data_IF_821188440459
#
_entry.id   IF_821188440459
#
_cell.length_a   1.000
_cell.length_b   1.000
_cell.length_c   1.000
_cell.angle_alpha   90.00
_cell.angle_beta   90.00
_cell.angle_gamma   90.00
#
_symmetry.space_group_name_H-M   'P 1'
#
loop_
_entity.id
_entity.type
_entity.pdbx_description
1 polymer ?
#
# COMPACT_ATOMS: atom_id res chain seq x y z
N UNK A 1 -7.05 10.83 35.26
CA UNK A 1 -5.64 10.82 34.79
C UNK A 1 -5.47 10.05 33.66
N UNK A 2 -5.05 10.15 32.60
CA UNK A 2 -5.20 9.32 30.96
C UNK A 2 -4.01 8.44 31.06
N UNK A 3 -4.58 6.94 31.32
CA UNK A 3 -3.57 5.91 31.66
C UNK A 3 -2.78 5.24 30.74
N UNK A 4 -3.07 5.71 29.32
CA UNK A 4 -2.59 5.06 27.69
C UNK A 4 -2.18 6.31 26.63
N UNK A 5 -1.43 5.91 25.88
CA UNK A 5 -1.64 6.71 24.56
C UNK A 5 -2.69 6.38 24.07
N UNK A 6 -3.01 7.93 23.40
CA UNK A 6 -4.22 8.00 22.65
C UNK A 6 -3.78 8.59 20.90
N UNK A 7 -4.17 7.70 20.28
CA UNK A 7 -4.04 8.00 18.51
C UNK A 7 -5.67 8.51 18.32
N UNK A 8 -5.75 9.69 17.85
CA UNK A 8 -6.86 10.38 16.77
C UNK A 8 -6.44 10.76 15.34
N UNK A 9 -7.48 10.76 14.29
CA UNK A 9 -7.37 10.67 13.14
C UNK A 9 -8.69 11.21 13.08
N UNK A 10 -8.63 12.61 12.82
CA UNK A 10 -9.53 13.80 12.79
C UNK A 10 -10.20 13.42 10.95
N UNK A 11 -12.05 12.56 10.77
CA UNK A 11 -12.42 12.69 9.50
C UNK A 11 -13.10 13.90 9.21
N UNK A 12 -13.63 14.50 10.34
CA UNK A 12 -13.86 16.26 10.37
C UNK A 12 -13.27 17.29 10.72
N UNK A 13 -13.57 18.25 10.46
CA UNK A 13 -12.98 19.25 10.99
C UNK A 13 -13.27 20.00 12.92
N UNK A 14 -12.72 19.60 13.45
CA UNK A 14 -12.14 19.62 14.74
C UNK A 14 -11.49 21.21 15.54
N UNK A 15 -11.47 20.99 17.05
CA UNK A 15 -10.79 22.17 17.70
C UNK A 15 -10.38 21.05 18.76
N UNK A 16 -9.00 21.22 19.02
CA UNK A 16 -8.49 20.35 20.18
C UNK A 16 -8.09 21.61 20.76
N UNK A 17 -7.61 20.84 21.80
CA UNK A 17 -7.25 21.84 23.22
C UNK A 17 -5.48 21.19 23.94
N UNK A 18 -4.89 21.92 23.59
CA UNK A 18 -3.25 21.26 23.90
C UNK A 18 -2.45 22.42 24.47
N UNK A 19 -2.02 22.25 25.98
CA UNK A 19 -1.54 23.16 26.82
C UNK A 19 -1.91 24.31 26.84
N UNK A 20 -3.32 24.24 26.98
CA UNK A 20 -4.35 25.43 27.30
C UNK A 20 -4.80 26.08 26.33
N UNK A 21 -4.24 26.09 24.87
CA UNK A 21 -3.65 26.51 23.66
C UNK A 21 -5.21 26.22 22.77
N UNK A 22 -6.14 26.25 22.08
CA UNK A 22 -7.27 25.77 21.13
C UNK A 22 -6.49 25.83 19.53
N UNK A 23 -6.35 24.65 18.72
CA UNK A 23 -6.15 24.58 17.68
C UNK A 23 -7.43 23.98 16.67
N UNK A 24 -7.52 24.49 15.39
CA UNK A 24 -8.25 24.17 14.46
C UNK A 24 -7.98 23.14 13.97
N UNK A 25 -8.20 22.40 13.39
CA UNK A 25 -7.72 20.52 12.88
C UNK A 25 -8.31 20.39 11.93
N UNK A 26 -7.56 20.60 10.65
CA UNK A 26 -8.68 19.51 9.37
C UNK A 26 -9.15 18.45 9.43
N UNK A 27 -9.47 17.88 8.18
CA UNK A 27 -9.87 16.45 8.25
C UNK A 27 -8.47 15.67 8.01
N UNK A 28 -8.15 14.22 7.77
CA UNK A 28 -6.94 13.55 7.60
C UNK A 28 -5.67 14.06 8.30
N UNK A 29 -6.07 14.94 9.61
CA UNK A 29 -5.15 15.68 10.67
C UNK A 29 -5.02 14.36 11.35
N UNK A 30 -3.68 14.19 12.12
CA UNK A 30 -3.30 13.00 13.67
C UNK A 30 -2.71 13.48 14.36
N UNK A 31 -3.01 12.99 15.72
CA UNK A 31 -2.03 13.85 16.75
C UNK A 31 -2.67 12.38 17.45
N UNK A 32 -0.90 12.02 18.06
CA UNK A 32 -0.97 11.01 19.47
C UNK A 32 -0.51 11.65 20.53
N UNK A 33 -1.71 11.50 21.45
CA UNK A 33 -1.06 12.00 22.86
C UNK A 33 -0.68 10.89 23.88
N UNK A 34 0.19 11.83 24.36
CA UNK A 34 1.22 11.05 25.41
C UNK A 34 0.05 10.76 26.43
N UNK A 35 0.67 9.47 27.67
CA UNK A 35 -0.06 9.35 28.24
C UNK A 35 0.03 10.26 29.95
N UNK A 36 -0.80 10.55 29.83
CA UNK A 36 -1.12 11.97 31.10
C UNK A 36 -1.43 13.12 30.95
N UNK A 37 -1.44 13.15 29.56
CA UNK A 37 -2.16 14.45 28.90
C UNK A 37 -3.47 14.44 28.41
N UNK A 38 -3.71 15.57 29.02
CA UNK A 38 -5.56 16.22 28.52
C UNK A 38 -5.70 15.69 27.75
N UNK A 39 -6.85 15.18 27.15
CA UNK A 39 -7.43 14.73 25.94
C UNK A 39 -8.57 16.03 25.93
N UNK A 40 -8.67 16.71 25.49
CA UNK A 40 -10.19 17.99 25.02
C UNK A 40 -10.10 18.13 23.19
N UNK A 41 -11.10 17.75 22.76
CA UNK A 41 -11.06 17.84 21.42
C UNK A 41 -12.93 17.90 21.52
N UNK A 42 -13.69 18.84 20.26
CA UNK A 42 -14.94 19.02 19.65
C UNK A 42 -15.02 19.12 18.30
N UNK A 43 -16.34 19.33 18.06
CA UNK A 43 -16.40 18.92 16.93
C UNK A 43 -16.43 20.94 16.48
N UNK A 44 -15.98 21.92 15.26
CA UNK A 44 -16.07 22.39 14.79
C UNK A 44 -17.43 23.28 14.22
N UNK A 45 -18.37 22.20 13.23
CA UNK A 45 -19.41 22.53 13.10
C UNK A 45 -20.22 21.04 12.86
N UNK A 46 -21.42 20.95 13.29
CA UNK A 46 -21.85 20.17 13.40
C UNK A 46 -21.95 18.74 14.31
N UNK A 47 -21.41 17.46 12.94
CA UNK A 47 -20.74 16.45 13.26
C UNK A 47 -19.38 16.42 13.52
N UNK A 48 -18.96 15.01 14.57
CA UNK A 48 -17.66 15.10 14.75
C UNK A 48 -17.49 13.47 14.31
N UNK A 49 -16.26 13.15 13.43
CA UNK A 49 -16.23 11.64 13.32
C UNK A 49 -14.38 11.87 13.41
N UNK A 50 -14.36 10.58 13.81
CA UNK A 50 -12.59 10.59 13.92
C UNK A 50 -12.07 8.64 14.14
N UNK A 51 -10.97 8.51 13.53
CA UNK A 51 -10.94 7.42 14.43
C UNK A 51 -9.83 7.39 15.50
N UNK A 52 -10.13 6.51 16.50
CA UNK A 52 -9.07 6.42 17.82
C UNK A 52 -8.46 5.41 17.91
N UNK A 53 -7.66 4.72 18.43
CA UNK A 53 -6.55 3.81 19.09
C UNK A 53 -5.90 4.18 20.66
N UNK A 54 -6.84 3.52 21.51
CA UNK A 54 -5.61 3.46 22.71
C UNK A 54 -4.96 2.30 22.82
N UNK A 55 -3.58 2.30 23.09
CA UNK A 55 -2.52 1.46 23.38
C UNK A 55 -1.72 1.79 24.55
N UNK A 56 -1.12 0.79 25.10
CA UNK A 56 0.26 1.15 25.87
C UNK A 56 1.65 0.87 24.59
N UNK A 57 2.81 1.82 24.55
CA UNK A 57 3.87 1.01 24.06
C UNK A 57 4.95 1.94 24.76
N UNK A 58 6.20 1.39 24.71
CA UNK A 58 7.11 2.12 25.27
C UNK A 58 7.72 3.58 24.75
N UNK A 59 8.09 4.62 24.86
CA UNK A 59 8.25 5.64 24.75
C UNK A 59 9.43 5.85 23.49
N UNK A 60 10.43 4.90 23.57
CA UNK A 60 11.65 4.26 23.16
C UNK A 60 10.96 4.56 21.59
N UNK A 61 9.89 3.37 21.08
CA UNK A 61 9.10 3.23 19.84
C UNK A 61 8.90 4.06 19.22
N UNK A 62 8.40 5.17 19.55
CA UNK A 62 7.59 6.45 19.46
C UNK A 62 9.20 7.40 19.09
N UNK A 63 10.20 7.63 19.66
CA UNK A 63 11.07 8.35 19.34
C UNK A 63 12.07 7.62 18.26
N UNK A 64 12.39 6.35 18.06
CA UNK A 64 12.61 5.54 16.98
C UNK A 64 12.38 5.97 15.32
N UNK A 65 10.70 5.48 15.74
CA UNK A 65 10.01 6.19 14.40
C UNK A 65 10.28 7.86 14.23
N UNK A 66 10.73 8.82 14.93
CA UNK A 66 10.59 10.14 14.89
C UNK A 66 8.96 10.84 15.14
N UNK A 67 8.38 9.88 15.91
CA UNK A 67 6.81 10.35 16.19
C UNK A 67 6.47 11.38 17.21
N UNK A 68 6.47 12.37 17.13
CA UNK A 68 6.30 13.29 18.63
C UNK A 68 5.28 13.13 19.00
N UNK A 69 4.81 13.11 20.48
CA UNK A 69 3.69 13.50 21.14
C UNK A 69 2.81 14.66 20.81
N UNK A 70 2.01 14.67 21.66
CA UNK A 70 0.98 16.64 21.89
C UNK A 70 1.53 17.36 20.16
N UNK A 71 1.47 16.17 19.20
CA UNK A 71 1.57 17.36 18.32
C UNK A 71 0.94 17.03 17.07
N UNK A 72 0.11 18.07 16.40
CA UNK A 72 -1.00 17.79 15.40
C UNK A 72 0.21 17.74 14.13
N UNK A 73 -0.11 16.94 12.68
CA UNK A 73 0.03 17.23 11.46
C UNK A 73 -0.64 16.20 10.70
N UNK A 74 -0.31 16.53 9.43
CA UNK A 74 -1.64 16.04 8.15
C UNK A 74 -0.93 14.85 7.36
N UNK A 75 -2.01 13.68 7.77
CA UNK A 75 -1.52 12.42 6.91
C UNK A 75 -1.47 12.94 5.56
N UNK A 76 -0.86 12.46 4.72
CA UNK A 76 -0.54 12.93 3.42
C UNK A 76 -1.69 11.40 2.53
N UNK A 77 -1.96 10.44 3.44
CA UNK A 77 -2.25 9.42 3.13
C UNK A 77 -3.24 8.66 4.01
N UNK A 78 -4.13 9.41 4.31
CA UNK A 78 -5.01 8.76 5.81
C UNK A 78 -5.82 7.57 5.59
N UNK A 79 -6.13 7.30 4.42
CA UNK A 79 -6.87 5.78 3.98
C UNK A 79 -5.90 4.38 4.14
N UNK A 80 -4.99 4.61 3.52
CA UNK A 80 -3.76 3.13 4.10
C UNK A 80 -3.55 3.76 5.90
N UNK A 81 -3.46 4.82 6.71
CA UNK A 81 -3.73 4.37 7.95
C UNK A 81 -4.49 4.05 8.46
N UNK A 82 -6.27 4.37 8.02
CA UNK A 82 -6.82 3.63 7.92
C UNK A 82 -7.30 2.09 8.29
N UNK A 83 -6.86 1.84 7.83
CA UNK A 83 -6.82 0.50 7.26
C UNK A 83 -6.02 -0.47 7.89
N UNK A 84 -4.76 0.23 8.51
CA UNK A 84 -3.70 -0.22 9.47
C UNK A 84 -4.94 -0.52 10.95
N UNK A 85 -6.04 0.43 11.03
CA UNK A 85 -6.35 1.21 12.31
C UNK A 85 -7.45 -0.20 11.96
N UNK A 86 -8.52 -0.38 11.02
CA UNK A 86 -9.40 -1.31 10.49
C UNK A 86 -8.87 -2.63 10.83
N UNK A 87 -7.60 -3.29 10.22
CA UNK A 87 -7.08 -4.65 10.69
C UNK A 87 -6.87 -4.80 12.00
N UNK A 88 -6.19 -4.07 12.87
CA UNK A 88 -6.14 -3.99 14.62
C UNK A 88 -7.17 -4.16 14.93
N UNK A 89 -8.43 -3.45 14.66
CA UNK A 89 -9.97 -3.46 15.15
C UNK A 89 -10.31 -5.37 14.84
N UNK A 90 -10.12 -5.45 14.18
CA UNK A 90 -10.48 -6.87 13.50
C UNK A 90 -9.86 -7.99 14.20
N UNK A 91 -8.38 -8.01 14.46
CA UNK A 91 -7.45 -8.56 15.17
C UNK A 91 -7.81 -8.83 16.73
N UNK A 92 -8.56 -7.42 17.10
CA UNK A 92 -8.87 -7.91 18.74
C UNK A 92 -9.89 -8.11 19.11
N UNK A 93 -11.04 -8.30 18.05
CA UNK A 93 -11.92 -9.19 17.87
C UNK A 93 -12.03 -10.80 17.40
N UNK A 94 -10.61 -11.04 17.12
CA UNK A 94 -10.17 -12.85 16.89
C UNK A 94 -10.28 -13.34 17.70
N UNK A 95 -10.63 -14.62 17.89
CA UNK A 95 -10.29 -15.99 18.80
C UNK A 95 -8.97 -16.34 18.35
N UNK A 96 -7.80 -15.79 17.82
CA UNK A 96 -6.81 -16.19 17.22
C UNK A 96 -5.77 -16.59 18.50
N UNK A 97 -4.98 -17.75 18.97
CA UNK A 97 -4.15 -17.51 19.84
C UNK A 97 -2.85 -16.82 19.70
N UNK A 98 -2.64 -16.56 18.63
CA UNK A 98 -1.63 -15.25 18.21
C UNK A 98 -2.04 -13.84 17.84
N UNK A 99 -3.28 -13.59 18.63
CA UNK A 99 -3.81 -12.62 18.18
C UNK A 99 -2.90 -11.08 18.56
N UNK A 100 -2.01 -11.41 19.66
CA UNK A 100 -1.93 -10.32 20.52
C UNK A 100 0.05 -9.85 19.88
N UNK A 101 0.22 -11.12 19.28
CA UNK A 101 1.55 -10.93 18.26
C UNK A 101 1.04 -9.70 17.09
N UNK A 102 -0.16 -9.90 16.27
CA UNK A 102 -0.28 -9.42 15.48
C UNK A 102 -0.69 -8.29 15.65
N UNK A 103 -1.34 -7.60 16.65
CA UNK A 103 -1.62 -6.67 16.86
C UNK A 103 -0.19 -6.10 17.17
N UNK A 104 0.33 -6.51 17.85
CA UNK A 104 1.93 -5.85 18.08
C UNK A 104 2.49 -5.37 16.98
N UNK A 105 2.88 -6.35 16.07
CA UNK A 105 3.18 -6.09 14.38
C UNK A 105 2.64 -4.91 13.57
N UNK A 106 1.08 -4.97 13.92
CA UNK A 106 0.21 -4.15 12.93
C UNK A 106 0.53 -2.53 13.49
N UNK A 107 0.57 -2.50 15.05
CA UNK A 107 0.95 -1.44 15.85
C UNK A 107 2.39 -0.80 15.28
N UNK A 108 3.16 -1.60 15.66
CA UNK A 108 4.62 -1.00 15.08
C UNK A 108 4.49 -0.69 13.37
N UNK A 109 3.76 -1.49 12.58
CA UNK A 109 3.53 -0.78 10.86
C UNK A 109 3.04 0.38 11.50
N UNK A 110 1.60 0.81 12.34
CA UNK A 110 1.11 2.39 12.26
C UNK A 110 2.25 2.92 12.90
N UNK A 111 2.69 2.65 13.57
CA UNK A 111 3.80 3.92 14.36
C UNK A 111 4.97 4.63 13.26
N UNK A 112 5.52 3.53 12.58
CA UNK A 112 6.10 3.55 11.44
C UNK A 112 5.66 4.14 10.94
N UNK A 113 4.65 4.18 9.85
CA UNK A 113 4.02 4.81 9.12
C UNK A 113 3.38 6.58 9.41
N UNK A 114 3.35 6.71 10.60
CA UNK A 114 2.64 7.80 11.16
C UNK A 114 3.86 8.80 11.58
N UNK A 115 4.79 7.99 11.73
CA UNK A 115 6.62 8.93 11.64
C UNK A 115 6.98 9.56 10.16
N UNK A 116 6.87 8.66 9.52
CA UNK A 116 6.55 8.54 7.99
C UNK A 116 6.26 9.81 7.69
N UNK A 117 4.65 9.75 8.00
CA UNK A 117 3.51 10.96 7.46
C UNK A 117 4.06 12.70 8.12
N UNK A 118 4.70 12.30 9.50
CA UNK A 118 5.28 13.60 10.21
C UNK A 118 6.20 13.91 9.30
N UNK A 119 7.31 13.04 9.29
CA UNK A 119 8.43 13.99 8.49
C UNK A 119 8.32 14.41 7.49
N UNK A 120 7.27 13.53 6.69
CA UNK A 120 6.49 14.43 5.42
C UNK A 120 5.87 15.64 5.63
N UNK A 121 5.03 16.08 6.40
CA UNK A 121 4.35 16.94 6.76
C UNK A 121 5.09 18.38 7.11
N UNK A 122 6.56 18.08 7.66
CA UNK A 122 7.62 18.72 8.35
C UNK A 122 8.05 19.43 6.77
N UNK A 123 8.44 18.83 5.73
CA UNK A 123 9.01 18.97 4.84
C UNK A 123 8.51 20.29 3.54
N UNK A 124 7.39 20.53 4.48
CA UNK A 124 6.87 21.21 3.95
C UNK A 124 6.57 21.24 2.10
N UNK A 125 6.14 20.09 1.99
CA UNK A 125 5.40 19.25 0.47
C UNK A 125 4.18 19.50 0.18
N UNK A 126 3.48 20.29 0.11
CA UNK A 126 2.16 19.99 -0.34
C UNK A 126 1.44 18.30 0.04
N UNK A 127 0.78 18.03 0.75
CA UNK A 127 0.20 16.85 0.91
C UNK A 127 -0.25 16.09 -0.69
N UNK A 128 0.19 14.90 -0.75
CA UNK A 128 0.59 14.54 -2.42
C UNK A 128 -1.11 14.58 -2.47
N UNK A 129 -1.53 15.68 -3.63
CA UNK A 129 -2.69 15.68 -4.17
C UNK A 129 -3.14 14.00 -4.40
N UNK A 130 -4.08 13.49 -3.81
CA UNK A 130 -4.88 12.09 -3.67
C UNK A 130 -4.64 11.53 -4.80
N UNK A 131 -3.75 11.39 -5.63
CA UNK A 131 -3.80 10.52 -6.76
C UNK A 131 -5.11 9.50 -6.56
N UNK A 132 -6.11 9.64 -6.82
CA UNK A 132 -7.12 8.20 -6.55
C UNK A 132 -7.12 7.39 -7.69
N UNK A 133 -6.17 7.14 -8.30
CA UNK A 133 -5.98 6.20 -9.15
C UNK A 133 -4.26 5.52 -8.67
N UNK A 134 -3.40 6.18 -7.99
CA UNK A 134 -2.41 5.76 -7.29
C UNK A 134 -2.48 4.29 -6.93
N UNK A 135 -3.17 4.11 -5.91
CA UNK A 135 -3.64 2.40 -4.96
C UNK A 135 -4.08 1.78 -5.70
N UNK A 136 -5.21 2.10 -6.66
CA UNK A 136 -5.93 1.34 -7.33
C UNK A 136 -4.58 0.87 -8.68
N UNK A 137 -4.11 1.46 -9.29
CA UNK A 137 -2.44 0.98 -10.24
C UNK A 137 -1.75 0.04 -9.41
N UNK A 138 -1.45 0.11 -7.99
CA UNK A 138 -0.80 -0.34 -7.44
C UNK A 138 -1.09 -1.33 -7.09
N UNK A 139 -2.06 -1.86 -6.94
CA UNK A 139 -2.70 -3.19 -6.86
C UNK A 139 -2.84 -4.18 -8.16
N UNK A 140 -3.63 -3.26 -9.21
CA UNK A 140 -3.54 -3.85 -10.79
C UNK A 140 -2.09 -4.04 -11.13
N UNK A 141 -1.14 -3.49 -10.94
CA UNK A 141 0.34 -3.91 -11.25
C UNK A 141 0.31 -4.84 -10.41
N UNK A 142 0.44 -5.21 -8.51
CA UNK A 142 0.70 -6.46 -7.92
C UNK A 142 -0.09 -7.44 -8.70
N UNK A 143 -1.09 -7.62 -9.01
CA UNK A 143 -2.09 -8.97 -9.65
C UNK A 143 -1.75 -8.93 -11.10
N UNK A 144 -0.82 -8.43 -11.63
CA UNK A 144 -0.17 -8.76 -13.13
C UNK A 144 1.27 -9.58 -12.58
N UNK A 145 1.65 -9.37 -11.26
CA UNK A 145 2.65 -10.07 -11.19
C UNK A 145 2.40 -11.26 -10.53
N UNK A 146 1.80 -11.55 -9.72
CA UNK A 146 0.91 -12.21 -8.94
C UNK A 146 0.22 -13.01 -9.46
N UNK A 147 -0.39 -13.03 -10.71
CA UNK A 147 -1.18 -13.71 -11.54
C UNK A 147 -0.57 -13.66 -13.12
N UNK A 148 0.46 -13.72 -13.72
CA UNK A 148 0.72 -13.20 -15.15
C UNK A 148 -0.35 -14.13 -16.23
N UNK A 149 -0.68 -15.39 -16.01
CA UNK A 149 -1.36 -15.86 -17.00
C UNK A 149 -2.45 -15.85 -17.07
N UNK A 150 -3.74 -14.43 -16.28
CA UNK A 150 -4.37 -14.26 -16.11
C UNK A 150 -4.87 -13.90 -18.25
N UNK A 151 -5.72 -13.77 -18.51
CA UNK A 151 -6.04 -13.43 -19.87
C UNK A 151 -6.74 -11.48 -19.12
N UNK A 152 -6.10 -10.62 -19.06
CA UNK A 152 -5.81 -9.10 -19.26
C UNK A 152 -6.44 -8.37 -20.46
N UNK A 153 -7.44 -7.90 -20.62
CA UNK A 153 -7.93 -6.72 -21.39
C UNK A 153 -7.33 -5.29 -20.83
N UNK A 154 -6.73 -4.54 -21.64
CA UNK A 154 -6.50 -3.12 -21.02
C UNK A 154 -8.07 -2.17 -20.72
N UNK A 155 -9.38 -2.62 -21.60
CA UNK A 155 -10.30 -2.09 -21.83
C UNK A 155 -10.81 -2.28 -20.29
N UNK A 156 -10.77 -3.87 -19.78
CA UNK A 156 -11.39 -4.17 -18.76
C UNK A 156 -10.73 -3.43 -17.70
N UNK A 157 -9.32 -3.84 -17.60
CA UNK A 157 -8.39 -2.63 -16.35
C UNK A 157 -8.94 -1.48 -16.45
N UNK A 158 -9.22 -0.79 -17.43
CA UNK A 158 -9.53 0.67 -17.76
C UNK A 158 -10.89 0.97 -16.41
N UNK A 159 -11.66 0.18 -17.22
CA UNK A 159 -13.20 -0.02 -16.40
C UNK A 159 -12.98 -0.18 -14.90
N UNK A 160 -12.11 -0.96 -14.29
CA UNK A 160 -12.24 -1.20 -12.71
C UNK A 160 -11.23 0.79 -12.03
N UNK A 161 -11.00 1.24 -13.15
CA UNK A 161 -10.63 2.42 -12.76
C UNK A 161 -11.92 3.30 -13.54
N UNK A 162 -13.02 3.40 -13.35
CA UNK A 162 -13.99 4.13 -14.25
C UNK A 162 -13.22 5.15 -14.91
N UNK A 163 -11.94 4.92 -15.99
CA UNK A 163 -11.66 5.77 -16.64
C UNK A 163 -11.72 5.62 -18.53
N UNK A 164 -11.24 6.18 -19.57
CA UNK A 164 -11.40 5.56 -20.75
C UNK A 164 -10.09 5.05 -20.80
N UNK A 165 -9.68 3.64 -22.01
CA UNK A 165 -8.43 3.05 -21.93
C UNK A 165 -7.48 3.86 -22.21
N UNK A 166 -7.37 5.07 -23.03
CA UNK A 166 -5.92 5.78 -23.04
C UNK A 166 -5.84 6.74 -21.93
N UNK A 167 -7.06 7.18 -21.18
CA UNK A 167 -6.36 7.60 -19.71
C UNK A 167 -5.63 6.76 -19.33
N UNK A 168 -6.09 5.32 -18.68
CA UNK A 168 -5.84 4.24 -18.12
C UNK A 168 -4.63 4.42 -18.74
N UNK A 169 -4.01 3.86 -19.86
CA UNK A 169 -2.53 4.06 -19.76
C UNK A 169 -1.34 5.58 -19.97
N UNK A 170 -2.28 6.48 -19.95
CA UNK A 170 -1.75 7.67 -19.78
C UNK A 170 -0.77 7.54 -18.21
N UNK A 171 -2.02 7.19 -17.21
CA UNK A 171 -2.45 7.13 -15.78
C UNK A 171 -1.08 5.97 -15.36
N UNK A 172 -0.94 5.16 -16.30
CA UNK A 172 -0.54 3.86 -16.06
C UNK A 172 1.22 3.90 -16.40
N UNK A 173 1.57 4.73 -17.34
CA UNK A 173 2.58 4.86 -17.61
C UNK A 173 3.32 6.12 -16.86
N UNK A 174 2.55 7.40 -16.79
CA UNK A 174 2.70 8.17 -15.42
C UNK A 174 3.19 7.63 -13.82
N UNK A 175 2.84 6.95 -13.81
CA UNK A 175 2.95 6.05 -12.43
C UNK A 175 3.80 5.29 -13.07
N UNK A 176 4.57 4.29 -13.08
CA UNK A 176 5.70 3.38 -13.57
C UNK A 176 6.74 3.47 -14.58
N UNK A 177 6.55 3.99 -15.36
CA UNK A 177 7.55 4.78 -16.79
C UNK A 177 7.38 3.43 -17.62
N UNK A 178 6.62 2.97 -17.79
CA UNK A 178 6.20 1.67 -18.40
C UNK A 178 5.14 1.28 -18.94
N UNK A 179 4.72 0.91 -19.78
CA UNK A 179 2.85 0.46 -20.66
C UNK A 179 2.39 -0.88 -19.51
N UNK A 180 1.16 -0.53 -19.64
CA UNK A 180 0.77 -1.71 -18.70
C UNK A 180 1.08 -2.72 -19.59
N UNK A 181 0.77 -2.91 -20.66
CA UNK A 181 1.34 -4.27 -21.63
C UNK A 181 3.15 -4.71 -21.47
N UNK A 182 3.84 -3.55 -21.45
CA UNK A 182 5.04 -4.21 -21.35
C UNK A 182 5.03 -4.91 -19.71
N UNK A 183 4.23 -4.66 -18.85
CA UNK A 183 4.91 -5.41 -17.13
C UNK A 183 3.75 -6.64 -17.84
N UNK A 184 3.06 -7.09 -18.26
CA UNK A 184 2.58 -7.73 -18.67
C UNK A 184 3.20 -9.04 -19.38
N UNK A 185 4.01 -8.50 -20.67
CA UNK A 185 4.63 -8.99 -21.32
C UNK A 185 6.01 -9.34 -19.66
N UNK A 186 6.40 -8.67 -18.85
CA UNK A 186 8.05 -8.64 -18.05
C UNK A 186 7.54 -9.83 -17.44
N UNK A 187 6.37 -9.74 -16.51
CA UNK A 187 5.48 -10.52 -15.65
C UNK A 187 5.54 -12.04 -16.45
N UNK A 188 4.81 -12.08 -17.56
CA UNK A 188 4.97 -13.23 -18.02
C UNK A 188 6.01 -13.95 -17.88
N UNK A 189 7.30 -13.36 -19.14
CA UNK A 189 8.30 -14.35 -19.18
C UNK A 189 9.15 -14.41 -17.56
N UNK A 190 9.22 -13.42 -16.41
CA UNK A 190 9.74 -13.88 -15.36
C UNK A 190 9.08 -15.38 -15.08
N UNK A 191 8.01 -15.28 -14.95
CA UNK A 191 7.27 -16.93 -14.59
C UNK A 191 7.46 -17.88 -15.80
N UNK A 192 8.00 -17.75 -17.13
CA UNK A 192 8.77 -18.69 -17.74
C UNK A 192 10.13 -18.86 -17.43
N UNK A 193 10.68 -17.90 -16.83
CA UNK A 193 12.16 -18.45 -16.29
C UNK A 193 12.14 -18.59 -15.58
N UNK A 194 11.63 -19.21 -14.79
CA UNK A 194 11.04 -19.32 -13.18
C UNK A 194 10.27 -21.06 -13.75
N UNK A 195 9.94 -21.26 -14.58
CA UNK A 195 9.05 -22.53 -14.90
C UNK A 195 10.81 -23.35 -15.99
N UNK A 196 11.20 -22.67 -16.33
CA UNK A 196 12.28 -23.24 -17.25
C UNK A 196 13.42 -23.62 -16.54
N UNK A 197 13.82 -23.02 -15.38
CA UNK A 197 14.62 -23.26 -14.03
C UNK A 197 14.79 -24.46 -13.29
N UNK A 198 12.95 -24.59 -12.62
CA UNK A 198 12.63 -25.03 -12.02
C UNK A 198 11.62 -26.33 -12.32
N UNK A 199 11.76 -26.63 -12.92
CA UNK A 199 10.56 -27.72 -13.54
C UNK A 199 11.21 -28.31 -15.06
N UNK A 200 10.98 -29.63 -15.51
CA UNK A 200 11.32 -30.51 -16.36
C UNK A 200 9.85 -30.48 -17.64
N UNK A 201 8.95 -29.30 -17.63
CA UNK A 201 7.51 -29.12 -18.20
C UNK A 201 8.36 -28.53 -19.76
N UNK A 202 7.70 -28.63 -20.52
CA UNK A 202 8.03 -28.92 -22.01
C UNK A 202 7.59 -27.57 -22.34
N UNK A 203 8.54 -26.89 -23.47
CA UNK A 203 8.53 -25.14 -23.44
C UNK A 203 7.00 -24.94 -24.06
N UNK A 204 6.17 -25.76 -24.50
CA UNK A 204 4.76 -25.70 -25.13
C UNK A 204 3.83 -25.54 -23.74
N UNK A 205 4.02 -26.83 -22.43
CA UNK A 205 3.35 -26.06 -21.99
C UNK A 205 3.72 -25.23 -21.16
N UNK A 206 4.66 -24.83 -20.90
CA UNK A 206 5.60 -23.16 -20.52
C UNK A 206 4.61 -22.34 -21.20
N UNK A 207 4.67 -22.18 -22.53
CA UNK A 207 3.76 -20.78 -22.95
C UNK A 207 2.30 -21.25 -22.78
N UNK A 208 1.78 -22.39 -22.25
CA UNK A 208 0.31 -21.88 -22.29
C UNK A 208 0.30 -21.65 -20.49
N UNK A 209 1.10 -21.97 -19.92
CA UNK A 209 0.37 -21.55 -18.03
C UNK A 209 0.84 -20.28 -17.98
N UNK A 210 2.09 -19.55 -19.08
CA UNK A 210 2.52 -18.28 -19.26
C UNK A 210 1.50 -17.07 -19.96
N UNK A 211 -0.06 -18.00 -20.27
CA UNK A 211 -0.64 -17.35 -20.79
C UNK A 211 -0.12 -16.88 -22.32
N UNK A 212 0.00 -17.95 -23.09
CA UNK A 212 0.35 -18.13 -24.43
C UNK A 212 -0.97 -18.89 -24.77
N UNK A 213 -1.41 -18.47 -25.82
CA UNK A 213 -2.55 -19.58 -26.77
C UNK A 213 -1.33 -20.28 -27.64
N UNK A 214 -0.15 -19.20 -28.09
CA UNK A 214 0.31 -19.50 -29.43
C UNK A 214 2.08 -19.82 -28.77
N UNK A 215 2.42 -20.83 -29.27
CA UNK A 215 3.70 -21.25 -28.47
C UNK A 215 4.99 -20.59 -28.97
N UNK A 216 4.68 -20.25 -30.83
CA UNK A 216 5.71 -19.76 -31.24
C UNK A 216 5.67 -17.68 -31.16
N UNK A 217 4.35 -17.86 -30.81
CA UNK A 217 4.70 -16.46 -30.23
C UNK A 217 5.03 -15.98 -29.21
N UNK A 218 5.24 -16.76 -27.72
CA UNK A 218 5.89 -16.87 -26.50
C UNK A 218 7.42 -17.23 -27.25
N UNK A 219 8.01 -18.04 -27.75
CA UNK A 219 9.11 -18.10 -28.72
C UNK A 219 9.88 -17.20 -29.09
N UNK A 220 9.28 -16.15 -29.59
CA UNK A 220 9.96 -14.66 -30.28
C UNK A 220 9.63 -13.57 -28.76
N UNK A 221 8.78 -13.97 -28.35
CA UNK A 221 8.81 -12.70 -27.14
C UNK A 221 9.93 -12.85 -25.88
N UNK A 222 10.03 -14.28 -25.86
CA UNK A 222 11.16 -14.65 -25.26
C UNK A 222 12.37 -15.14 -25.53
N UNK A 223 12.76 -15.16 -27.17
CA UNK A 223 14.49 -15.12 -27.84
C UNK A 223 14.36 -13.30 -27.47
N UNK A 224 13.18 -12.77 -27.84
CA UNK A 224 13.31 -10.77 -28.20
C UNK A 224 13.83 -10.29 -26.40
N UNK A 225 13.33 -10.93 -25.38
CA UNK A 225 13.99 -10.61 -24.05
C UNK A 225 15.09 -10.77 -23.36
N UNK A 226 15.34 -12.31 -23.75
CA UNK A 226 16.59 -12.68 -23.16
C UNK A 226 17.67 -13.18 -24.46
N UNK A 227 17.48 -13.05 -25.50
CA UNK A 227 18.57 -13.06 -26.86
C UNK A 227 18.90 -14.59 -27.05
N UNK A 228 18.20 -15.51 -26.54
CA UNK A 228 18.30 -16.84 -26.81
C UNK A 228 16.58 -17.78 -26.78
N UNK A 229 16.53 -18.93 -27.19
CA UNK A 229 15.56 -19.76 -26.91
C UNK A 229 15.37 -19.96 -25.76
N UNK A 230 13.96 -20.12 -25.32
CA UNK A 230 13.77 -21.13 -24.27
C UNK A 230 14.41 -22.50 -23.84
N UNK A 231 14.49 -23.07 -24.92
CA UNK A 231 15.51 -24.19 -24.89
C UNK A 231 17.24 -23.76 -24.31
N UNK A 232 17.31 -23.16 -25.23
CA UNK A 232 18.74 -22.52 -24.86
C UNK A 232 19.27 -22.06 -23.53
N UNK A 233 17.73 -21.50 -23.18
CA UNK A 233 18.00 -20.81 -21.66
C UNK A 233 18.20 -21.38 -20.52
N UNK A 234 17.15 -22.53 -20.87
CA UNK A 234 17.13 -23.73 -19.53
C UNK A 234 18.02 -24.26 -19.69
N UNK A 235 19.13 -25.14 -20.78
CA UNK A 235 20.47 -25.66 -21.09
C UNK A 235 21.34 -24.89 -20.21
N UNK A 236 21.58 -23.46 -20.29
CA UNK A 236 22.43 -22.57 -19.97
C UNK A 236 22.76 -22.66 -18.78
N UNK A 237 21.57 -22.62 -18.13
CA UNK A 237 20.55 -22.04 -17.00
C UNK A 237 20.25 -23.08 -15.62
N UNK A 238 20.22 -24.26 -15.90
CA UNK A 238 20.09 -26.00 -15.82
C UNK A 238 21.67 -26.32 -15.07
N UNK A 239 21.80 -25.99 -13.43
CA UNK A 239 23.05 -26.66 -13.38
C UNK A 239 22.69 -28.34 -12.72
#
# INVERSE_FOLDING_TARGET
MYKRQLLLIFKSSAVVRLHGREYSVSPDSAILYKKGTEQIYRACKGFYINHWLHFDCDDMLTRDYSLPYDTIFMLSDAEKTEDILSTISRLSLSESGRREDYIELMLRMLLIRLGEEYSLSKSGQPPRKRNHYADALERLRADIYSSPSGSRNIADMAKTLSVSPSHFQYLYTSRFGVSCYEDILCARMKNAEYYLLSTDMTVKNIAAVCGYENDVHFMRQFKRRYNMTPSQFRQKNKK
#
